data_IF_426685850113
#
_entry.id   IF_426685850113
#
_cell.length_a   1.000
_cell.length_b   1.000
_cell.length_c   1.000
_cell.angle_alpha   90.00
_cell.angle_beta   90.00
_cell.angle_gamma   90.00
#
_symmetry.space_group_name_H-M   'P 1'
#
loop_
_entity.id
_entity.type
_entity.pdbx_description
1 polymer ?
#
# COMPACT_ATOMS: atom_id res chain seq x y z
N UNK A 1 15.36 -26.18 -44.11
CA UNK A 1 14.04 -25.57 -43.61
C UNK A 1 13.91 -25.43 -42.10
N UNK A 2 14.31 -24.63 -40.86
CA UNK A 2 13.75 -25.10 -40.02
C UNK A 2 12.32 -24.72 -39.60
N UNK A 3 11.76 -25.71 -38.62
CA UNK A 3 9.91 -25.63 -38.12
C UNK A 3 10.19 -24.57 -37.31
N UNK A 4 9.46 -23.62 -37.15
CA UNK A 4 9.33 -22.98 -36.08
C UNK A 4 8.52 -23.70 -34.76
N UNK A 5 8.66 -23.60 -33.70
CA UNK A 5 7.79 -24.18 -32.79
C UNK A 5 6.97 -23.23 -32.24
N UNK A 6 5.80 -23.06 -33.08
CA UNK A 6 4.75 -22.24 -32.72
C UNK A 6 4.01 -23.01 -30.85
N UNK A 7 3.95 -22.56 -29.95
CA UNK A 7 3.68 -23.07 -28.58
C UNK A 7 2.65 -24.03 -28.98
N UNK A 8 1.89 -25.31 -27.92
CA UNK A 8 1.03 -25.50 -27.71
C UNK A 8 0.36 -24.64 -26.70
N UNK A 9 -0.30 -23.38 -27.53
CA UNK A 9 -1.00 -22.83 -27.13
C UNK A 9 -2.42 -22.89 -27.23
N UNK A 10 -3.06 -23.94 -26.28
CA UNK A 10 -4.20 -24.52 -26.44
C UNK A 10 -5.06 -24.03 -25.33
N UNK A 11 -6.31 -23.66 -25.36
CA UNK A 11 -7.13 -23.30 -24.42
C UNK A 11 -7.44 -23.94 -23.33
N UNK A 12 -8.17 -23.41 -21.87
CA UNK A 12 -8.55 -22.26 -22.10
C UNK A 12 -6.93 -21.11 -21.56
N UNK A 13 -7.10 -19.63 -22.63
CA UNK A 13 -6.46 -18.61 -22.57
C UNK A 13 -6.79 -18.33 -20.87
N UNK A 14 -5.85 -17.70 -20.73
CA UNK A 14 -6.19 -16.41 -19.66
C UNK A 14 -7.31 -15.27 -19.74
N UNK A 15 -7.95 -14.65 -18.93
CA UNK A 15 -9.00 -13.85 -18.99
C UNK A 15 -8.34 -12.87 -18.68
N UNK A 16 -7.97 -11.96 -19.88
CA UNK A 16 -7.56 -10.42 -20.08
C UNK A 16 -8.29 -9.85 -19.48
N UNK A 17 -8.54 -8.82 -18.19
CA UNK A 17 -9.37 -7.67 -18.50
C UNK A 17 -8.55 -6.50 -18.58
N UNK A 18 -9.28 -6.01 -19.07
CA UNK A 18 -9.04 -4.72 -19.34
C UNK A 18 -9.87 -3.43 -19.01
N UNK A 19 -9.37 -2.63 -17.91
CA UNK A 19 -10.53 -1.74 -17.75
C UNK A 19 -9.89 -0.06 -18.11
N UNK A 20 -10.97 0.50 -18.34
CA UNK A 20 -10.48 1.85 -18.15
C UNK A 20 -10.73 2.59 -16.77
N UNK A 21 -10.14 3.36 -16.14
CA UNK A 21 -10.29 4.12 -15.27
C UNK A 21 -9.99 5.70 -15.40
N UNK A 22 -11.41 6.31 -15.23
CA UNK A 22 -11.35 8.20 -15.89
C UNK A 22 -10.77 8.78 -14.08
N UNK A 23 -10.05 9.52 -14.23
CA UNK A 23 -10.11 10.74 -13.00
C UNK A 23 -10.21 11.80 -13.57
N UNK A 24 -10.69 12.58 -12.42
CA UNK A 24 -10.65 14.22 -12.97
C UNK A 24 -9.23 14.79 -12.47
N UNK A 25 -8.84 15.76 -12.83
CA UNK A 25 -7.94 16.74 -12.33
C UNK A 25 -7.68 17.15 -11.55
N UNK A 26 -8.31 17.39 -10.41
CA UNK A 26 -8.54 17.49 -9.06
C UNK A 26 -7.92 15.86 -8.79
N UNK A 27 -8.71 14.49 -8.76
CA UNK A 27 -7.96 13.30 -8.56
C UNK A 27 -6.88 13.48 -8.83
N UNK A 28 -6.46 13.38 -9.71
CA UNK A 28 -5.11 13.49 -10.43
C UNK A 28 -4.33 14.08 -10.11
N UNK A 29 -4.47 15.32 -9.37
CA UNK A 29 -3.38 15.96 -8.82
C UNK A 29 -3.07 15.95 -7.12
N UNK A 30 -4.34 15.60 -6.58
CA UNK A 30 -4.78 14.97 -5.37
C UNK A 30 -3.39 13.67 -4.95
N UNK A 31 -3.48 12.83 -6.06
CA UNK A 31 -2.79 11.30 -5.95
C UNK A 31 -1.33 11.80 -6.21
N UNK A 32 -1.39 12.49 -7.41
CA UNK A 32 0.06 12.89 -7.94
C UNK A 32 0.78 13.56 -6.55
N UNK A 33 0.40 14.44 -6.31
CA UNK A 33 0.82 15.57 -5.34
C UNK A 33 1.13 14.85 -3.70
N UNK A 34 0.08 15.16 -3.68
CA UNK A 34 -0.53 14.24 -1.76
C UNK A 34 0.24 13.55 -1.13
N UNK A 35 0.22 12.20 -2.26
CA UNK A 35 0.31 10.80 -1.83
C UNK A 35 1.93 10.35 -2.78
N UNK A 36 2.03 10.85 -4.09
CA UNK A 36 3.12 10.01 -4.54
C UNK A 36 4.33 10.84 -4.38
N UNK A 37 4.39 12.16 -4.24
CA UNK A 37 5.27 12.60 -4.22
C UNK A 37 5.78 12.75 -3.03
N UNK A 38 4.76 13.19 -2.08
CA UNK A 38 5.07 13.57 -0.99
C UNK A 38 5.57 11.94 -0.22
N UNK A 39 4.88 10.74 -0.25
CA UNK A 39 5.50 9.75 0.37
C UNK A 39 7.54 9.67 -0.29
N UNK A 40 7.33 9.92 -1.53
CA UNK A 40 8.67 9.80 -2.09
C UNK A 40 9.38 10.77 -1.29
N UNK A 41 9.58 12.20 -0.65
CA UNK A 41 10.16 12.40 0.43
C UNK A 41 10.52 12.20 1.42
N UNK A 42 9.36 10.97 2.03
CA UNK A 42 9.54 10.31 3.59
C UNK A 42 10.10 9.29 3.68
N UNK A 43 9.83 8.32 2.44
CA UNK A 43 11.12 7.39 2.24
C UNK A 43 12.14 8.09 1.80
N UNK A 44 12.47 8.89 1.03
CA UNK A 44 13.87 9.21 0.77
C UNK A 44 14.67 9.69 1.92
N UNK A 45 14.08 10.44 3.12
CA UNK A 45 14.53 10.55 4.32
C UNK A 45 14.87 9.62 5.01
N UNK A 46 14.00 8.57 5.32
CA UNK A 46 14.22 7.28 5.81
C UNK A 46 15.15 6.56 5.21
N UNK A 47 15.09 6.47 4.19
CA UNK A 47 16.51 5.74 3.51
C UNK A 47 17.60 6.09 3.68
N UNK A 48 17.69 8.08 3.73
CA UNK A 48 19.04 9.10 4.53
C UNK A 48 19.52 8.38 5.89
N UNK A 49 18.65 8.48 6.39
CA UNK A 49 18.72 8.45 8.31
C UNK A 49 18.46 6.74 8.58
N UNK A 50 18.91 5.62 7.77
CA UNK A 50 18.52 4.49 8.12
C UNK A 50 17.55 4.30 9.07
N UNK A 51 16.30 4.92 9.60
CA UNK A 51 15.63 5.07 10.23
C UNK A 51 14.01 4.46 9.63
N UNK A 52 13.48 3.99 9.95
CA UNK A 52 12.09 3.76 9.28
C UNK A 52 11.18 4.92 9.39
N UNK A 53 10.36 4.90 8.33
CA UNK A 53 9.16 5.76 9.01
C UNK A 53 8.16 5.42 10.19
N UNK A 54 7.60 6.80 10.59
CA UNK A 54 6.63 6.12 11.58
C UNK A 54 5.20 5.61 10.92
N UNK A 55 5.19 4.38 11.99
CA UNK A 55 3.77 3.92 11.82
C UNK A 55 2.72 4.52 11.48
N UNK A 56 1.69 4.10 10.82
CA UNK A 56 0.06 5.08 10.41
C UNK A 56 0.01 6.48 10.26
N UNK A 57 1.07 7.26 10.38
CA UNK A 57 1.63 8.71 10.01
C UNK A 57 1.04 9.15 8.65
N UNK A 58 1.64 8.23 7.38
CA UNK A 58 1.39 8.93 6.21
C UNK A 58 0.73 7.39 5.05
N UNK A 59 0.09 6.54 5.84
CA UNK A 59 -0.59 5.78 5.25
C UNK A 59 -2.04 6.36 5.40
N UNK A 60 -2.49 5.83 4.15
CA UNK A 60 -4.09 5.68 4.23
C UNK A 60 -4.54 4.51 4.61
N UNK A 61 -6.17 4.49 5.37
CA UNK A 61 -6.52 3.28 6.56
C UNK A 61 -6.80 2.53 5.77
N UNK A 62 -6.86 2.26 4.56
CA UNK A 62 -7.18 1.03 3.94
C UNK A 62 -5.51 0.34 3.92
N UNK A 63 -4.76 1.08 3.63
CA UNK A 63 -3.27 0.40 3.20
C UNK A 63 -3.01 0.00 4.83
N UNK A 64 -2.91 0.41 5.69
CA UNK A 64 -2.84 -0.05 7.06
C UNK A 64 -3.93 -1.19 7.48
N UNK A 65 -5.05 -1.34 7.26
CA UNK A 65 -6.14 -2.02 7.37
C UNK A 65 -5.84 -3.60 6.30
N UNK A 66 -5.20 -3.37 5.56
CA UNK A 66 -5.12 -4.88 4.90
C UNK A 66 -3.82 -4.82 4.30
N UNK A 67 -2.66 -4.21 4.94
CA UNK A 67 -1.06 -4.44 5.82
C UNK A 67 -1.18 -5.83 6.15
N UNK A 68 -0.05 -6.78 5.55
CA UNK A 68 0.60 -8.11 6.17
C UNK A 68 1.34 -8.01 7.25
N UNK A 69 2.16 -6.54 7.50
CA UNK A 69 2.49 -6.14 9.11
C UNK A 69 1.61 -5.34 9.81
N UNK A 70 0.10 -5.25 10.03
CA UNK A 70 -0.28 -4.31 10.23
C UNK A 70 -0.37 -4.84 11.99
N UNK A 71 -0.47 -6.15 12.41
CA UNK A 71 -0.67 -6.60 13.95
C UNK A 71 0.91 -6.00 14.26
N UNK A 72 2.32 -6.01 13.67
CA UNK A 72 3.57 -6.07 13.77
C UNK A 72 3.22 -4.47 14.62
N UNK A 73 2.82 -3.29 13.47
CA UNK A 73 2.98 -1.98 13.81
C UNK A 73 2.08 -1.70 15.00
N UNK A 74 1.19 -2.09 15.03
CA UNK A 74 0.12 -2.45 15.93
C UNK A 74 0.56 -2.38 17.52
N UNK A 75 1.54 -3.98 17.46
CA UNK A 75 2.39 -4.03 18.83
C UNK A 75 3.66 -3.00 18.79
N UNK A 76 4.13 -2.86 17.84
CA UNK A 76 5.31 -1.58 18.39
C UNK A 76 4.72 -0.59 18.89
N UNK A 77 3.56 0.52 17.99
CA UNK A 77 2.87 1.68 18.16
C UNK A 77 2.43 1.45 19.58
N UNK A 78 1.78 -0.05 20.14
CA UNK A 78 1.74 -0.02 21.90
C UNK A 78 2.96 0.04 22.75
N UNK A 79 3.82 -0.15 22.47
CA UNK A 79 5.11 -0.23 23.27
C UNK A 79 5.95 0.98 22.97
N UNK A 80 5.91 1.15 21.75
CA UNK A 80 6.74 2.75 21.69
C UNK A 80 5.27 3.98 22.17
N UNK A 81 6.06 5.11 22.62
CA UNK A 81 4.45 6.09 22.68
C UNK A 81 4.15 7.07 21.44
N UNK A 82 3.76 5.90 20.10
CA UNK A 82 3.34 6.53 18.77
C UNK A 82 1.92 6.67 18.98
N UNK A 83 1.55 7.81 19.47
CA UNK A 83 0.13 8.22 19.25
C UNK A 83 -1.46 7.43 17.91
N UNK A 84 -1.72 6.59 17.75
CA UNK A 84 -2.84 5.89 17.10
C UNK A 84 -3.86 6.69 17.37
N UNK A 85 -5.12 6.50 15.92
CA UNK A 85 -6.21 7.62 16.24
C UNK A 85 -7.47 6.35 16.49
N UNK A 86 -8.45 7.31 17.49
CA UNK A 86 -9.09 6.86 17.99
C UNK A 86 -10.03 5.57 17.65
N UNK A 87 -10.36 5.68 16.13
CA UNK A 87 -10.46 4.50 15.10
C UNK A 87 -10.10 3.35 14.84
N UNK A 88 -8.21 3.90 15.37
CA UNK A 88 -7.56 2.63 14.86
C UNK A 88 -7.62 1.84 16.39
N UNK A 89 -7.60 2.19 17.46
CA UNK A 89 -7.42 2.01 18.59
C UNK A 89 -8.79 0.98 18.83
N UNK A 90 -9.93 1.52 18.20
CA UNK A 90 -11.59 0.59 18.20
C UNK A 90 -11.27 -0.70 17.44
N UNK A 91 -10.66 -0.55 16.57
CA UNK A 91 -10.33 -1.79 15.10
C UNK A 91 -9.65 -2.81 15.98
N UNK A 92 -8.43 -1.91 16.91
CA UNK A 92 -7.32 -3.00 17.28
C UNK A 92 -8.14 -3.84 18.16
N UNK A 93 -9.05 -3.21 19.25
CA UNK A 93 -9.73 -3.82 20.15
C UNK A 93 -10.50 -5.20 19.68
N UNK A 94 -10.92 -5.13 18.38
CA UNK A 94 -11.55 -5.63 17.90
C UNK A 94 -10.59 -7.46 17.02
N UNK A 95 -9.89 -7.14 16.85
CA UNK A 95 -8.55 -7.84 16.49
C UNK A 95 -7.97 -8.92 17.55
N UNK A 96 -8.39 -8.58 18.88
CA UNK A 96 -7.72 -9.29 20.29
C UNK A 96 -8.86 -10.06 21.45
N UNK A 97 -10.15 -9.85 20.49
CA UNK A 97 -11.48 -10.31 21.48
C UNK A 97 -12.03 -11.45 20.38
#
# INVERSE_FOLDING_TARGET
>A
MSQASWGNYSPPFPQLYAETIQFDEDELYHNWHSKILYNKVILGKAIKSGTPPEPFKNCYDWECKYCRYNLVCQTLARTSTTEMSEEQIEEDKKLWN
#
